data_IF_309363763891
#
_entry.id   IF_309363763891
#
_cell.length_a   1.000
_cell.length_b   1.000
_cell.length_c   1.000
_cell.angle_alpha   90.00
_cell.angle_beta   90.00
_cell.angle_gamma   90.00
#
_symmetry.space_group_name_H-M   'P 1'
#
loop_
_entity.id
_entity.type
_entity.pdbx_description
1 polymer ?
#
# COMPACT_ATOMS: atom_id res chain seq x y z
N UNK A 1 6.53 26.74 7.62
CA UNK A 1 5.79 25.51 7.29
C UNK A 1 6.62 24.29 7.90
N UNK A 2 5.78 23.44 9.31
CA UNK A 2 5.97 22.63 9.96
C UNK A 2 5.31 21.25 9.14
N UNK A 3 6.23 20.29 8.25
CA UNK A 3 5.75 18.97 7.76
C UNK A 3 4.90 18.54 8.90
N UNK A 4 3.55 17.74 9.00
CA UNK A 4 3.27 17.33 10.17
C UNK A 4 3.68 16.00 10.53
N UNK A 5 4.29 15.73 11.53
CA UNK A 5 4.78 14.25 11.44
C UNK A 5 3.88 13.39 11.69
N UNK A 6 2.47 13.39 11.83
CA UNK A 6 1.55 12.50 11.90
C UNK A 6 0.90 11.89 10.68
N UNK A 7 1.34 11.94 9.63
CA UNK A 7 0.84 10.68 8.55
C UNK A 7 1.48 9.80 7.47
N UNK A 8 2.26 9.39 8.02
CA UNK A 8 3.03 8.61 7.31
C UNK A 8 3.31 7.00 7.19
N UNK A 9 3.14 6.33 6.24
CA UNK A 9 3.29 4.51 6.12
C UNK A 9 5.12 4.63 6.11
N UNK A 10 5.06 3.51 6.78
CA UNK A 10 6.65 3.24 6.32
C UNK A 10 7.34 2.15 5.06
N UNK A 11 7.93 3.23 4.36
CA UNK A 11 8.52 2.87 3.07
C UNK A 11 8.99 1.96 2.93
N UNK A 12 9.15 1.12 2.32
CA UNK A 12 9.47 -0.32 2.11
C UNK A 12 9.66 -0.58 -0.08
N UNK A 13 10.69 -1.17 -0.10
CA UNK A 13 10.50 -1.53 -1.45
C UNK A 13 9.97 -2.57 -1.83
N UNK A 14 9.80 -2.86 -3.43
CA UNK A 14 9.02 -3.98 -3.79
C UNK A 14 9.65 -5.26 -2.94
N UNK A 15 10.70 -5.21 -3.41
CA UNK A 15 11.58 -6.69 -3.06
C UNK A 15 11.65 -7.10 -1.49
N UNK A 16 11.64 -6.22 -0.54
CA UNK A 16 11.64 -6.40 0.71
C UNK A 16 10.28 -6.48 1.14
N UNK A 17 9.80 -6.19 0.71
CA UNK A 17 7.95 -6.17 0.71
C UNK A 17 7.56 -7.76 0.24
N UNK A 18 8.23 -8.13 -0.65
CA UNK A 18 7.67 -9.51 -1.26
C UNK A 18 8.47 -10.47 -0.25
N UNK A 19 9.68 -10.46 0.16
CA UNK A 19 10.47 -11.52 1.00
C UNK A 19 9.96 -11.70 2.43
N UNK A 20 9.64 -10.23 2.93
CA UNK A 20 8.82 -9.88 3.96
C UNK A 20 7.17 -11.18 3.92
N UNK A 21 6.85 -10.87 2.69
CA UNK A 21 5.06 -11.56 2.48
C UNK A 21 5.30 -12.79 2.26
N UNK A 22 6.66 -13.54 1.16
CA UNK A 22 6.76 -14.63 1.39
C UNK A 22 7.02 -15.25 2.67
N UNK A 23 7.86 -14.77 3.45
CA UNK A 23 8.09 -15.10 5.07
C UNK A 23 7.42 -15.64 5.68
N UNK A 24 5.94 -14.57 5.71
CA UNK A 24 4.69 -14.89 6.79
C UNK A 24 3.60 -15.78 6.36
N UNK A 25 3.82 -15.56 4.75
CA UNK A 25 2.42 -16.51 4.19
C UNK A 25 3.37 -17.19 3.19
N UNK A 26 4.11 -18.20 3.41
CA UNK A 26 4.57 -19.47 2.75
C UNK A 26 3.72 -20.59 1.34
N UNK A 27 2.52 -20.02 1.69
CA UNK A 27 1.71 -20.90 0.44
C UNK A 27 1.11 -19.64 -0.88
N UNK A 28 1.50 -18.38 -0.52
CA UNK A 28 1.41 -17.35 -1.46
C UNK A 28 2.71 -17.53 -2.49
N UNK A 29 1.98 -17.18 -3.94
CA UNK A 29 3.54 -16.83 -5.11
C UNK A 29 3.70 -16.12 -4.66
N UNK A 30 5.16 -15.72 -4.85
CA UNK A 30 5.39 -14.47 -4.32
C UNK A 30 5.60 -13.40 -5.68
N UNK A 31 5.92 -14.33 -7.18
CA UNK A 31 5.60 -13.25 -8.55
C UNK A 31 4.19 -12.83 -8.47
N UNK A 32 2.85 -13.60 -7.88
CA UNK A 32 1.90 -12.99 -8.14
C UNK A 32 1.89 -12.01 -7.29
N UNK A 33 1.92 -11.69 -5.78
CA UNK A 33 1.76 -10.95 -4.96
C UNK A 33 2.59 -9.43 -5.74
N UNK A 34 4.23 -9.87 -6.15
CA UNK A 34 4.47 -8.68 -7.02
C UNK A 34 4.05 -7.86 -8.10
N UNK A 35 3.07 -8.94 -8.65
CA UNK A 35 2.32 -8.42 -10.22
C UNK A 35 1.36 -7.45 -9.65
N UNK A 36 0.73 -7.76 -8.35
CA UNK A 36 -0.64 -7.07 -7.85
C UNK A 36 -0.25 -5.79 -7.52
N UNK A 37 0.91 -6.09 -6.73
CA UNK A 37 1.82 -4.40 -5.99
C UNK A 37 1.63 -3.62 -6.96
N UNK A 38 2.71 -4.18 -8.30
CA UNK A 38 3.03 -3.04 -9.52
C UNK A 38 1.99 -2.87 -9.96
N UNK A 39 0.81 -3.28 -9.80
CA UNK A 39 -0.05 -2.67 -10.69
C UNK A 39 -0.87 -2.02 -9.45
N UNK A 40 -1.03 -2.04 -8.69
CA UNK A 40 -1.61 -1.26 -7.33
C UNK A 40 -0.47 0.57 -7.62
N UNK A 41 0.49 0.63 -7.41
CA UNK A 41 1.32 0.76 -7.96
C UNK A 41 1.63 2.11 -8.87
N UNK A 42 1.06 1.48 -9.90
CA UNK A 42 0.81 2.48 -10.95
C UNK A 42 -0.38 3.03 -11.11
N UNK A 43 -1.90 2.03 -10.38
CA UNK A 43 -2.72 3.22 -10.15
C UNK A 43 -2.38 3.86 -8.98
N UNK A 44 -1.92 4.02 -8.50
CA UNK A 44 -1.47 4.96 -7.24
C UNK A 44 -0.75 6.67 -7.89
N UNK A 45 0.25 5.97 -8.36
CA UNK A 45 1.02 6.73 -9.29
C UNK A 45 0.28 7.64 -10.47
N UNK A 46 -0.69 6.77 -11.02
CA UNK A 46 -1.90 7.99 -12.11
C UNK A 46 -2.78 8.79 -11.31
N UNK A 47 -2.78 8.45 -9.89
CA UNK A 47 -3.71 9.36 -9.19
C UNK A 47 -5.08 8.50 -8.41
N UNK A 48 -5.16 7.13 -8.63
CA UNK A 48 -6.28 6.47 -8.33
C UNK A 48 -6.55 6.92 -6.85
N UNK A 49 -7.75 7.09 -6.88
CA UNK A 49 -8.41 7.41 -5.04
C UNK A 49 -9.10 6.36 -5.17
N UNK A 50 -9.80 5.87 -3.67
CA UNK A 50 -10.23 5.33 -2.91
C UNK A 50 -11.55 5.62 -3.08
N UNK A 51 -12.58 4.80 -3.59
CA UNK A 51 -13.67 4.20 -4.64
C UNK A 51 -14.98 4.68 -2.80
N UNK A 52 -15.12 4.83 -1.98
CA UNK A 52 -15.33 5.22 -0.61
C UNK A 52 -15.42 6.59 -0.53
N UNK A 53 -14.39 6.81 -0.32
CA UNK A 53 -13.73 8.50 0.62
C UNK A 53 -12.83 9.51 -0.05
N UNK A 54 -12.68 9.21 -1.73
CA UNK A 54 -11.76 9.83 -2.56
C UNK A 54 -10.45 10.19 -2.07
N UNK A 55 -9.91 9.35 -0.80
CA UNK A 55 -8.86 9.64 -0.42
C UNK A 55 -7.85 9.09 -1.12
N UNK A 56 -6.41 9.08 -1.76
CA UNK A 56 -5.42 8.26 -1.71
C UNK A 56 -5.62 7.05 -1.83
N UNK A 57 -5.17 5.85 -2.92
CA UNK A 57 -5.33 4.76 -2.33
C UNK A 57 -3.87 4.03 -1.58
N UNK A 58 -4.25 3.12 -1.04
CA UNK A 58 -2.89 2.30 -0.09
C UNK A 58 -2.64 1.10 -0.93
N UNK A 59 -1.78 1.27 -1.83
CA UNK A 59 -1.22 0.70 -2.95
C UNK A 59 -1.24 -1.22 -2.34
N UNK A 60 -0.73 -1.02 -0.93
CA UNK A 60 -0.36 -2.25 -0.79
C UNK A 60 -1.93 -2.97 -0.42
N UNK A 61 -2.06 -2.42 0.46
CA UNK A 61 -3.60 -3.14 0.80
C UNK A 61 -4.64 -2.85 -0.26
N UNK A 62 -4.69 -2.24 -1.42
CA UNK A 62 -5.36 -2.35 -2.70
C UNK A 62 -5.10 -3.80 -3.50
N UNK A 63 -3.76 -4.04 -3.47
CA UNK A 63 -3.23 -5.18 -3.95
C UNK A 63 -4.00 -6.53 -3.48
N UNK A 64 -4.02 -6.38 -2.24
CA UNK A 64 -4.85 -7.43 -1.32
C UNK A 64 -6.06 -7.61 -1.68
N UNK A 65 -7.18 -6.27 -1.02
CA UNK A 65 -8.44 -6.53 -1.20
C UNK A 65 -9.04 -6.57 -2.95
N UNK A 66 -8.82 -6.20 -3.68
CA UNK A 66 -8.93 -6.24 -4.88
C UNK A 66 -9.65 -4.94 -5.32
N UNK A 67 -9.43 -3.80 -4.69
CA UNK A 67 -10.30 -2.49 -5.22
C UNK A 67 -9.25 -1.64 -4.58
N UNK A 68 -9.77 -0.62 -5.20
CA UNK A 68 -9.03 0.82 -5.01
C UNK A 68 -9.38 1.38 -3.85
N UNK A 69 -8.77 0.93 -2.76
CA UNK A 69 -8.80 1.59 -1.39
C UNK A 69 -8.11 2.38 -0.69
N UNK A 70 -8.23 3.29 0.36
CA UNK A 70 -7.10 3.89 1.27
C UNK A 70 -6.82 2.77 2.06
N UNK A 71 -6.21 3.22 3.43
CA UNK A 71 -5.92 2.31 4.71
C UNK A 71 -6.94 2.92 5.24
N UNK A 72 -7.31 3.73 6.08
CA UNK A 72 -8.80 3.71 6.75
C UNK A 72 -10.14 2.67 6.20
N UNK A 73 -10.58 2.93 4.94
CA UNK A 73 -11.56 2.18 4.35
C UNK A 73 -11.15 0.34 4.22
N UNK A 74 -9.73 0.39 4.62
CA UNK A 74 -9.48 -0.88 4.08
C UNK A 74 -9.51 -1.82 5.80
N UNK A 75 -8.63 -0.95 6.42
CA UNK A 75 -8.74 -1.99 7.82
C UNK A 75 -9.50 -0.95 9.21
N UNK A 76 -10.42 0.13 8.69
CA UNK A 76 -10.98 0.44 9.48
C UNK A 76 -10.17 1.39 11.20
N UNK A 77 -9.03 1.46 10.73
CA UNK A 77 -8.30 2.45 11.26
C UNK A 77 -7.90 3.51 11.18
N UNK A 78 -7.21 4.70 11.97
CA UNK A 78 -7.04 5.93 11.83
C UNK A 78 -5.28 6.43 10.79
N UNK A 79 -5.15 5.29 11.44
CA UNK A 79 -3.44 5.53 11.81
C UNK A 79 -2.48 4.46 11.04
N UNK A 80 -1.39 4.99 9.87
CA UNK A 80 -1.03 3.92 8.77
C UNK A 80 0.87 3.70 9.45
N UNK A 81 0.76 4.54 10.72
CA UNK A 81 2.29 4.65 10.95
C UNK A 81 3.25 3.71 11.54
N UNK A 82 2.94 2.42 11.50
CA UNK A 82 3.63 0.96 11.43
C UNK A 82 3.39 0.28 10.42
N UNK A 83 2.23 0.74 9.51
CA UNK A 83 2.09 -0.36 7.91
C UNK A 83 3.17 0.40 6.77
N UNK A 84 3.30 -0.96 6.02
CA UNK A 84 3.84 -0.30 5.01
C UNK A 84 3.47 0.24 3.71
N UNK A 85 4.34 0.75 3.04
CA UNK A 85 3.90 1.34 1.54
C UNK A 85 5.24 1.34 0.56
N UNK A 86 4.81 1.28 -0.75
CA UNK A 86 5.87 1.19 -1.68
C UNK A 86 6.71 1.89 -1.87
N UNK A 87 7.90 2.35 -1.57
CA UNK A 87 8.88 3.66 -2.02
C UNK A 87 8.72 4.60 -3.09
N UNK A 88 8.21 3.84 -4.08
CA UNK A 88 7.59 4.67 -5.08
C UNK A 88 6.75 5.08 -5.05
N UNK A 89 5.56 5.24 -4.00
CA UNK A 89 4.72 5.72 -3.43
C UNK A 89 4.08 6.14 -2.66
N UNK A 90 5.19 6.02 -1.30
CA UNK A 90 4.64 6.12 0.12
C UNK A 90 4.41 7.94 0.26
N UNK A 91 5.21 9.03 -0.41
CA UNK A 91 4.88 10.05 -0.18
C UNK A 91 4.27 11.01 -1.38
N UNK A 92 3.23 10.18 -2.14
CA UNK A 92 2.43 11.00 -2.75
C UNK A 92 0.92 11.02 -2.69
#
# INVERSE_FOLDING_TARGET
MKANKHSQFVSISLEEFTKLHARNNPLDKPEQVRRLIIQAVKRKAAGAKCIHCGQPIWAIGSAFVGWNGCFTCITGEASCHDDYEIDEVCFI
#
